data_IF_930943648838
#
_entry.id   IF_930943648838
#
_cell.length_a   1.000
_cell.length_b   1.000
_cell.length_c   1.000
_cell.angle_alpha   90.00
_cell.angle_beta   90.00
_cell.angle_gamma   90.00
#
_symmetry.space_group_name_H-M   'P 1'
#
loop_
_entity.id
_entity.type
_entity.pdbx_description
1 polymer ?
#
# COMPACT_ATOMS: atom_id res chain seq x y z
N UNK A 1 16.51 9.27 -2.29
CA UNK A 1 16.62 8.05 -1.94
C UNK A 1 14.99 7.93 -2.03
N UNK A 2 15.42 6.19 -2.14
CA UNK A 2 14.47 5.55 -3.35
C UNK A 2 13.81 4.57 -2.05
N UNK A 3 12.42 4.68 -1.87
CA UNK A 3 11.60 3.26 -1.19
C UNK A 3 11.01 2.65 -2.22
N UNK A 4 11.80 1.25 -2.38
CA UNK A 4 11.25 0.18 -3.20
C UNK A 4 10.44 -0.34 -2.22
N UNK A 5 9.19 -1.01 -2.67
CA UNK A 5 8.60 -1.79 -1.46
C UNK A 5 7.69 -2.46 -2.83
N UNK A 6 8.26 -3.66 -2.77
CA UNK A 6 7.82 -4.46 -4.35
C UNK A 6 7.16 -5.86 -3.64
N UNK A 7 6.72 -6.63 -3.91
CA UNK A 7 5.02 -7.80 -2.97
C UNK A 7 5.20 -8.62 -3.94
N UNK A 8 5.35 -9.98 -3.62
CA UNK A 8 5.47 -10.63 -4.68
C UNK A 8 3.89 -11.05 -5.17
N UNK A 9 3.68 -11.78 -6.21
CA UNK A 9 1.84 -11.85 -6.90
C UNK A 9 1.28 -12.60 -5.68
N UNK A 10 2.41 -13.23 -5.37
CA UNK A 10 1.88 -14.52 -4.58
C UNK A 10 1.20 -13.91 -2.96
N UNK A 11 1.83 -12.64 -3.03
CA UNK A 11 1.38 -11.68 -1.24
C UNK A 11 0.06 -10.86 -1.58
N UNK A 12 -0.66 -10.86 -2.75
CA UNK A 12 -1.27 -9.74 -2.95
C UNK A 12 -2.33 -10.64 -3.31
N UNK A 13 -4.03 -10.74 -3.08
CA UNK A 13 -5.13 -11.21 -3.38
C UNK A 13 -6.23 -10.10 -3.99
N UNK A 14 -7.03 -10.48 -4.59
CA UNK A 14 -8.27 -9.98 -4.64
C UNK A 14 -9.03 -9.64 -3.62
N UNK A 15 -9.52 -8.42 -3.17
CA UNK A 15 -9.82 -7.93 -2.10
C UNK A 15 -10.38 -6.53 -1.86
N UNK A 16 -11.11 -6.15 -0.89
CA UNK A 16 -11.55 -4.56 -1.23
C UNK A 16 -10.34 -3.92 0.17
N UNK A 17 -9.93 -2.55 -0.58
CA UNK A 17 -8.85 -2.01 0.61
C UNK A 17 -10.23 -1.58 1.67
N UNK A 18 -9.39 -1.73 2.83
CA UNK A 18 -10.25 -1.30 4.10
C UNK A 18 -9.63 0.29 4.08
N UNK A 19 -8.62 0.99 3.40
CA UNK A 19 -8.34 1.94 3.86
C UNK A 19 -9.60 2.60 2.69
N UNK A 20 -9.29 2.18 1.24
CA UNK A 20 -10.10 3.94 0.41
C UNK A 20 -11.18 3.01 0.13
N UNK A 21 -11.59 1.79 0.28
CA UNK A 21 -12.86 0.92 0.17
C UNK A 21 -13.09 0.43 -1.40
N UNK A 22 -11.66 0.42 -1.95
CA UNK A 22 -11.70 0.22 -3.47
C UNK A 22 -11.03 -1.16 -3.85
N UNK A 23 -12.03 -1.89 -4.27
CA UNK A 23 -11.92 -3.41 -4.80
C UNK A 23 -10.28 -3.16 -5.84
N UNK A 24 -9.38 -4.64 -5.48
CA UNK A 24 -8.38 -4.35 -6.18
C UNK A 24 -8.12 -5.56 -6.35
N UNK A 25 -6.99 -6.27 -6.98
CA UNK A 25 -6.03 -7.46 -7.50
C UNK A 25 -5.22 -7.26 -6.72
N UNK A 26 -4.45 -6.44 -5.81
CA UNK A 26 -3.14 -5.97 -4.99
C UNK A 26 -3.59 -5.71 -3.87
N UNK A 27 -4.11 -6.39 -3.29
CA UNK A 27 -4.57 -6.36 -1.52
C UNK A 27 -3.36 -7.18 -1.28
N UNK A 28 -3.04 -6.04 -0.42
CA UNK A 28 -2.19 -6.99 1.08
C UNK A 28 -2.91 -7.94 1.55
N UNK A 29 -1.63 -8.25 2.47
CA UNK A 29 -2.36 -8.98 3.96
C UNK A 29 -2.46 -8.18 4.98
N UNK A 30 -2.25 -6.87 4.92
CA UNK A 30 -2.88 -6.25 5.94
C UNK A 30 -4.35 -5.39 5.35
N UNK A 31 -5.14 -5.68 4.32
CA UNK A 31 -5.76 -5.63 3.45
C UNK A 31 -5.99 -4.08 3.49
N UNK A 32 -4.91 -3.50 2.70
CA UNK A 32 -4.64 -2.27 2.04
C UNK A 32 -3.94 -2.52 0.81
N UNK A 33 -4.50 -1.95 -0.21
CA UNK A 33 -3.70 -1.90 -1.49
C UNK A 33 -2.88 -1.13 -2.00
N UNK A 34 -1.75 -1.65 -2.59
CA UNK A 34 -0.89 -1.51 -2.94
C UNK A 34 -0.20 0.20 -3.06
N UNK A 35 -1.79 0.73 -3.45
CA UNK A 35 -1.27 2.08 -3.82
C UNK A 35 -1.45 2.92 -2.49
N UNK A 36 -2.12 2.37 -1.71
CA UNK A 36 -2.45 3.06 0.15
C UNK A 36 -1.23 2.58 0.75
N UNK A 37 -0.59 1.60 0.52
CA UNK A 37 0.41 1.31 1.44
C UNK A 37 1.70 2.67 0.70
N UNK A 38 1.91 2.25 -0.41
CA UNK A 38 2.84 3.50 -0.81
C UNK A 38 2.39 5.01 -0.39
N UNK A 39 1.02 5.68 -0.59
CA UNK A 39 0.96 6.74 -0.23
C UNK A 39 1.39 7.46 0.77
N UNK A 40 1.24 6.01 1.92
CA UNK A 40 1.24 6.04 3.36
C UNK A 40 2.54 6.27 3.98
N UNK A 41 3.60 5.26 3.26
CA UNK A 41 5.05 5.43 3.29
C UNK A 41 5.30 7.03 2.90
N UNK A 42 5.16 7.25 1.85
CA UNK A 42 4.87 8.56 1.36
C UNK A 42 5.00 9.70 2.58
N UNK A 43 3.66 9.38 2.54
CA UNK A 43 3.29 10.50 3.39
C UNK A 43 3.94 10.45 4.63
N UNK A 44 4.25 9.70 5.39
CA UNK A 44 4.79 9.46 6.82
C UNK A 44 6.16 10.21 6.27
N UNK A 45 7.26 10.27 5.08
CA UNK A 45 8.48 10.10 5.12
C UNK A 45 8.42 12.15 4.93
N UNK A 46 7.49 12.55 4.53
CA UNK A 46 7.03 13.88 4.32
C UNK A 46 6.44 14.53 5.50
N UNK A 47 6.17 14.36 6.55
CA UNK A 47 5.77 14.67 7.43
C UNK A 47 7.13 14.19 8.75
N UNK A 48 7.81 13.64 8.57
CA UNK A 48 9.06 13.84 9.43
C UNK A 48 9.72 14.48 9.43
N UNK A 49 9.66 15.59 7.89
CA UNK A 49 10.57 16.69 7.79
C UNK A 49 10.18 18.05 8.45
N UNK A 50 9.12 17.71 9.35
CA UNK A 50 8.87 19.01 10.27
C UNK A 50 9.37 19.04 11.61
#
# INVERSE_FOLDING_TARGET
MIIERTYHPSELHHDVCSYCGDESDEITEEGLCVECVEAELFYQETMKDL
#
